data_IF_675699519927
#
_entry.id   IF_675699519927
#
_cell.length_a   1.000
_cell.length_b   1.000
_cell.length_c   1.000
_cell.angle_alpha   90.00
_cell.angle_beta   90.00
_cell.angle_gamma   90.00
#
_symmetry.space_group_name_H-M   'P 1'
#
loop_
_entity.id
_entity.type
_entity.pdbx_description
1 polymer ?
#
# COMPACT_ATOMS: atom_id res chain seq x y z
N UNK A 1 -46.27 8.17 -32.95
CA UNK A 1 -45.89 7.05 -32.45
C UNK A 1 -44.46 6.16 -33.49
N UNK A 2 -44.06 6.30 -34.26
CA UNK A 2 -42.90 5.71 -34.63
C UNK A 2 -41.60 5.73 -34.23
N UNK A 3 -41.12 7.23 -33.35
CA UNK A 3 -39.87 7.69 -32.48
C UNK A 3 -39.62 6.92 -31.27
N UNK A 4 -41.03 7.00 -30.42
CA UNK A 4 -41.00 6.47 -29.19
C UNK A 4 -40.74 4.87 -29.56
N UNK A 5 -41.41 3.75 -30.36
CA UNK A 5 -41.17 2.92 -30.76
C UNK A 5 -40.14 2.48 -31.19
N UNK A 6 -39.18 3.22 -31.87
CA UNK A 6 -37.68 2.99 -32.12
C UNK A 6 -36.83 2.93 -30.69
N UNK A 7 -37.06 4.04 -29.86
CA UNK A 7 -36.22 4.55 -28.67
C UNK A 7 -36.85 3.28 -27.54
N UNK A 8 -37.71 2.87 -27.44
CA UNK A 8 -37.77 1.32 -26.77
C UNK A 8 -37.07 0.09 -27.37
N UNK A 9 -37.20 0.17 -28.86
CA UNK A 9 -36.22 -1.16 -29.52
C UNK A 9 -34.96 -0.91 -29.55
N UNK A 10 -34.51 0.38 -29.31
CA UNK A 10 -33.27 0.40 -28.73
C UNK A 10 -32.94 0.11 -27.28
N UNK A 11 -33.97 0.53 -26.36
CA UNK A 11 -33.16 0.16 -24.92
C UNK A 11 -33.54 -1.41 -24.77
N UNK A 12 -34.30 -1.92 -25.16
CA UNK A 12 -34.44 -3.53 -25.07
C UNK A 12 -33.56 -4.15 -25.71
N UNK A 13 -32.87 -3.67 -26.86
CA UNK A 13 -31.72 -4.68 -27.98
C UNK A 13 -30.41 -4.18 -26.48
N UNK A 14 -30.37 -2.99 -25.98
CA UNK A 14 -29.10 -2.75 -25.13
C UNK A 14 -29.31 -3.51 -23.68
N UNK A 15 -30.46 -3.86 -23.68
CA UNK A 15 -30.56 -4.84 -22.20
C UNK A 15 -30.21 -6.42 -22.19
N UNK A 16 -30.84 -6.55 -23.57
CA UNK A 16 -30.19 -8.11 -23.99
C UNK A 16 -28.38 -8.17 -24.29
N UNK A 17 -27.83 -7.10 -25.20
CA UNK A 17 -26.56 -7.25 -25.88
C UNK A 17 -25.46 -6.52 -25.16
N UNK A 18 -25.56 -5.48 -24.45
CA UNK A 18 -24.82 -4.68 -23.46
C UNK A 18 -24.56 -3.61 -24.58
N UNK A 19 -24.92 -3.36 -25.36
CA UNK A 19 -23.97 -2.62 -26.32
C UNK A 19 -24.46 -1.30 -26.74
N UNK A 20 -23.21 -0.69 -26.67
CA UNK A 20 -23.19 1.11 -26.44
C UNK A 20 -24.56 1.46 -26.99
N UNK A 21 -24.51 2.55 -26.72
CA UNK A 21 -25.99 3.25 -27.91
C UNK A 21 -25.64 3.59 -29.13
N UNK A 22 -24.37 3.67 -29.51
CA UNK A 22 -24.01 3.80 -30.75
C UNK A 22 -23.88 2.73 -31.73
N UNK A 23 -23.30 1.64 -30.99
CA UNK A 23 -23.37 0.54 -31.90
C UNK A 23 -25.15 -0.31 -31.68
N UNK A 24 -26.09 0.12 -30.45
CA UNK A 24 -27.58 -0.21 -31.04
C UNK A 24 -28.29 0.11 -32.09
N UNK A 25 -27.91 1.50 -31.44
CA UNK A 25 -28.65 2.62 -32.92
C UNK A 25 -28.07 2.11 -34.37
N UNK A 26 -26.86 1.54 -34.60
CA UNK A 26 -26.23 1.21 -35.94
C UNK A 26 -26.59 0.13 -36.45
N UNK A 27 -26.40 -0.90 -35.86
CA UNK A 27 -27.36 -2.42 -35.44
C UNK A 27 -28.57 -2.42 -36.05
N UNK A 28 -29.30 -1.52 -35.30
CA UNK A 28 -30.67 -2.15 -35.20
C UNK A 28 -31.09 -1.09 -36.60
N UNK A 29 -30.62 0.39 -37.34
CA UNK A 29 -30.90 0.83 -38.66
C UNK A 29 -30.52 -0.24 -39.46
N UNK A 30 -29.15 -1.17 -39.58
CA UNK A 30 -28.90 -2.09 -40.54
C UNK A 30 -30.04 -2.89 -40.87
N UNK A 31 -30.43 -3.26 -39.74
CA UNK A 31 -31.66 -4.67 -39.63
C UNK A 31 -32.96 -4.04 -39.71
N UNK A 32 -33.10 -2.82 -40.18
CA UNK A 32 -34.66 -2.42 -40.30
C UNK A 32 -35.53 -2.18 -38.67
N UNK A 33 -34.85 -1.79 -37.82
CA UNK A 33 -35.41 -1.89 -36.41
C UNK A 33 -35.87 -3.51 -36.17
N UNK A 34 -35.52 -4.59 -36.97
CA UNK A 34 -35.93 -6.22 -36.37
C UNK A 34 -34.74 -6.31 -34.84
N UNK A 35 -35.46 -6.99 -34.19
CA UNK A 35 -34.64 -6.92 -33.08
C UNK A 35 -34.26 -7.65 -32.72
N UNK A 36 -34.77 -9.22 -33.29
CA UNK A 36 -34.08 -10.71 -33.56
C UNK A 36 -32.90 -10.47 -34.28
N UNK A 37 -33.19 -10.37 -35.96
CA UNK A 37 -31.79 -9.89 -36.42
C UNK A 37 -30.81 -9.49 -36.26
N UNK A 38 -31.33 -7.80 -35.73
CA UNK A 38 -30.15 -7.25 -35.16
C UNK A 38 -29.41 -7.96 -33.61
N UNK A 39 -29.97 -8.75 -32.88
CA UNK A 39 -29.08 -9.00 -32.44
C UNK A 39 -27.72 -10.70 -32.61
N UNK A 40 -29.08 -10.98 -33.64
CA UNK A 40 -28.02 -12.07 -34.31
C UNK A 40 -26.67 -11.39 -34.85
N UNK A 41 -26.65 -10.15 -35.60
CA UNK A 41 -26.10 -9.29 -36.13
C UNK A 41 -25.50 -8.66 -35.10
N UNK A 42 -24.97 -8.30 -33.70
CA UNK A 42 -24.30 -8.08 -32.75
C UNK A 42 -23.67 -9.70 -32.10
N UNK A 43 -23.97 -10.40 -32.45
CA UNK A 43 -23.01 -11.44 -31.78
C UNK A 43 -21.72 -11.97 -32.98
N UNK A 44 -22.08 -11.34 -34.91
CA UNK A 44 -21.75 -11.60 -35.56
C UNK A 44 -20.33 -10.25 -36.16
N UNK A 45 -20.31 -9.12 -35.24
CA UNK A 45 -19.74 -7.96 -35.00
C UNK A 45 -19.26 -7.89 -33.86
N UNK A 46 -17.67 -8.58 -34.48
CA UNK A 46 -16.59 -8.84 -32.90
C UNK A 46 -16.27 -7.10 -32.67
N UNK A 47 -16.62 -5.62 -33.24
CA UNK A 47 -15.95 -4.36 -32.88
C UNK A 47 -17.27 -4.05 -31.66
N UNK A 48 -18.76 -4.24 -32.26
CA UNK A 48 -19.61 -4.30 -30.99
C UNK A 48 -19.49 -5.28 -30.11
N UNK A 49 -18.90 -6.42 -30.22
CA UNK A 49 -18.60 -7.38 -28.70
C UNK A 49 -17.77 -6.64 -27.76
N UNK A 50 -16.77 -6.10 -28.51
CA UNK A 50 -15.18 -5.53 -27.65
C UNK A 50 -16.03 -4.12 -27.32
N UNK A 51 -17.14 -3.70 -27.74
CA UNK A 51 -17.62 -2.21 -27.14
C UNK A 51 -18.21 -2.74 -26.17
N UNK A 52 -18.70 -3.17 -26.45
CA UNK A 52 -20.04 -4.20 -25.09
C UNK A 52 -19.88 -4.65 -23.95
N UNK A 53 -18.40 -5.64 -24.07
CA UNK A 53 -17.21 -5.71 -22.69
C UNK A 53 -16.86 -4.88 -22.23
N UNK A 54 -16.05 -3.72 -22.87
CA UNK A 54 -15.87 -2.64 -22.11
C UNK A 54 -16.71 -1.73 -21.87
N UNK A 55 -18.15 -1.74 -21.77
CA UNK A 55 -19.17 -1.41 -21.07
C UNK A 55 -19.91 -1.58 -20.20
N UNK A 56 -20.08 -2.47 -20.12
CA UNK A 56 -20.20 -3.93 -18.91
C UNK A 56 -19.46 -3.66 -17.72
N UNK A 57 -17.95 -3.54 -18.18
CA UNK A 57 -17.21 -3.42 -16.84
C UNK A 57 -17.09 -1.84 -16.05
N UNK A 58 -17.29 -0.65 -17.52
CA UNK A 58 -16.99 0.57 -17.30
C UNK A 58 -18.32 1.33 -16.37
N UNK A 59 -19.25 1.08 -16.71
CA UNK A 59 -20.61 1.63 -16.15
C UNK A 59 -21.01 1.43 -14.56
N UNK A 60 -20.84 0.06 -13.98
CA UNK A 60 -21.29 -0.19 -12.98
C UNK A 60 -19.72 -0.30 -12.04
N UNK A 61 -18.86 -0.13 -12.69
CA UNK A 61 -17.32 -0.01 -11.53
C UNK A 61 -17.12 1.50 -11.64
N UNK A 62 -17.23 2.29 -12.37
CA UNK A 62 -17.30 3.71 -12.11
C UNK A 62 -18.14 4.37 -11.07
N UNK A 63 -19.58 3.63 -11.26
CA UNK A 63 -20.32 3.93 -9.90
C UNK A 63 -20.28 3.47 -8.58
N UNK A 64 -19.23 2.27 -8.72
CA UNK A 64 -19.08 1.66 -7.50
C UNK A 64 -17.46 2.06 -6.74
N UNK A 65 -16.92 2.97 -7.78
CA UNK A 65 -15.54 3.35 -7.38
C UNK A 65 -15.63 4.36 -6.97
N UNK A 66 -16.92 5.15 -7.60
CA UNK A 66 -17.24 6.72 -6.99
C UNK A 66 -17.89 6.66 -5.83
N UNK A 67 -18.51 5.64 -5.74
CA UNK A 67 -19.24 5.23 -4.17
C UNK A 67 -18.03 5.01 -2.98
N UNK A 68 -17.46 3.90 -3.44
CA UNK A 68 -16.60 3.73 -2.44
C UNK A 68 -15.58 4.89 -2.25
N UNK A 69 -15.00 5.62 -3.63
CA UNK A 69 -14.17 7.04 -2.90
C UNK A 69 -15.13 8.45 -2.09
N UNK A 70 -16.39 7.97 -2.09
CA UNK A 70 -16.94 9.42 -1.43
C UNK A 70 -17.34 8.82 0.06
N UNK A 71 -17.23 7.35 0.25
CA UNK A 71 -17.38 6.73 1.57
C UNK A 71 -16.09 7.06 2.30
N UNK A 72 -14.78 6.54 1.63
CA UNK A 72 -13.25 6.70 1.82
C UNK A 72 -13.20 7.98 2.62
N UNK A 73 -13.76 9.01 1.93
CA UNK A 73 -13.58 10.73 1.84
C UNK A 73 -14.53 10.92 3.55
N UNK A 74 -15.44 10.48 3.52
CA UNK A 74 -16.18 10.69 4.54
C UNK A 74 -16.00 10.02 5.71
N UNK A 75 -15.14 9.00 5.67
CA UNK A 75 -13.83 8.78 6.78
C UNK A 75 -13.18 9.57 7.39
N UNK A 76 -12.09 9.47 6.09
CA UNK A 76 -11.22 10.79 6.32
C UNK A 76 -11.81 12.33 6.87
N UNK A 77 -12.62 12.55 6.60
CA UNK A 77 -13.27 13.89 7.18
C UNK A 77 -13.66 13.74 8.61
N UNK A 78 -13.75 12.50 9.16
CA UNK A 78 -14.50 12.43 10.63
C UNK A 78 -12.87 12.88 11.46
N UNK A 79 -12.10 12.57 11.06
CA UNK A 79 -10.31 12.52 11.55
C UNK A 79 -9.65 13.63 10.91
N UNK A 80 -10.37 14.49 9.99
CA UNK A 80 -9.64 15.48 9.53
C UNK A 80 -9.47 16.84 10.77
N UNK A 81 -8.58 17.44 10.81
CA UNK A 81 -8.54 18.94 11.00
C UNK A 81 -9.00 19.73 10.50
N UNK A 82 -10.14 21.00 10.72
CA UNK A 82 -10.77 21.56 9.81
C UNK A 82 -10.10 23.21 9.38
N UNK A 83 -9.18 23.76 9.88
CA UNK A 83 -7.99 24.49 9.98
C UNK A 83 -6.77 23.60 8.86
N UNK A 84 -6.10 22.83 9.53
CA UNK A 84 -5.22 22.29 8.27
C UNK A 84 -5.63 21.81 6.81
N UNK A 85 -7.30 21.16 7.10
CA UNK A 85 -7.98 20.08 5.79
C UNK A 85 -7.26 19.28 5.47
N UNK A 86 -6.34 18.13 6.24
CA UNK A 86 -5.46 17.16 6.54
C UNK A 86 -5.70 16.49 7.96
N UNK A 87 -5.98 15.05 7.95
CA UNK A 87 -5.37 14.39 9.33
C UNK A 87 -3.76 14.84 9.97
N UNK A 88 -4.09 15.50 11.13
CA UNK A 88 -3.01 15.44 12.12
C UNK A 88 -2.86 14.21 13.06
N UNK A 89 -1.65 14.75 13.97
CA UNK A 89 -1.15 14.06 14.83
C UNK A 89 -2.63 13.39 15.65
N UNK A 90 -3.38 14.53 16.59
CA UNK A 90 -4.75 14.27 17.03
C UNK A 90 -5.36 13.27 16.04
N UNK A 91 -5.74 13.80 14.77
CA UNK A 91 -7.03 13.02 14.22
C UNK A 91 -6.04 11.75 13.75
N UNK A 92 -5.05 11.54 13.92
CA UNK A 92 -4.13 9.83 13.11
C UNK A 92 -4.80 9.05 14.41
N UNK A 93 -4.21 9.63 16.20
CA UNK A 93 -3.95 8.91 16.81
C UNK A 93 -5.94 8.45 17.11
N UNK A 94 -6.91 9.48 16.88
CA UNK A 94 -8.35 9.05 16.94
C UNK A 94 -8.29 7.68 15.50
N UNK A 95 -7.96 7.90 14.33
CA UNK A 95 -8.38 7.15 13.42
C UNK A 95 -7.72 5.64 14.02
N UNK A 96 -6.49 5.48 14.40
CA UNK A 96 -5.84 4.42 14.93
C UNK A 96 -6.49 3.97 16.14
N UNK A 97 -7.42 4.31 16.87
CA UNK A 97 -8.61 4.33 18.43
C UNK A 97 -9.59 3.49 17.50
N UNK A 98 -9.98 4.35 16.33
CA UNK A 98 -10.81 3.94 15.40
C UNK A 98 -10.70 2.06 15.17
N UNK A 99 -9.67 2.17 14.27
CA UNK A 99 -8.97 1.12 13.75
C UNK A 99 -8.52 0.13 14.57
N UNK A 100 -8.62 -0.01 16.28
CA UNK A 100 -8.55 -0.82 17.27
C UNK A 100 -6.82 -1.10 17.20
N UNK A 101 -6.34 -0.13 16.98
CA UNK A 101 -4.88 -0.18 16.85
C UNK A 101 -3.68 0.77 18.21
N UNK A 102 -2.59 0.27 17.97
CA UNK A 102 -1.55 0.96 18.87
C UNK A 102 -1.05 1.70 17.72
N UNK A 103 -0.70 2.62 18.36
CA UNK A 103 0.47 3.75 17.52
C UNK A 103 1.25 3.12 17.08
N UNK A 104 2.20 2.07 17.93
CA UNK A 104 3.35 1.83 18.60
C UNK A 104 3.25 0.08 17.43
N UNK A 105 1.83 -0.22 17.02
CA UNK A 105 1.99 -1.04 15.87
C UNK A 105 2.12 -1.27 15.44
N UNK A 106 3.38 -2.41 14.27
CA UNK A 106 4.42 -2.27 13.47
C UNK A 106 4.00 -2.10 12.14
N UNK A 107 2.07 -2.70 11.80
CA UNK A 107 1.43 -2.66 10.95
C UNK A 107 1.27 -1.15 10.39
N UNK A 108 0.90 0.03 11.22
CA UNK A 108 0.67 1.21 11.14
C UNK A 108 1.72 1.98 10.06
N UNK A 109 3.08 1.26 9.90
CA UNK A 109 4.31 1.43 9.16
C UNK A 109 3.70 1.42 7.44
N UNK A 110 4.01 0.18 7.39
CA UNK A 110 3.02 -0.44 5.71
C UNK A 110 1.71 0.45 5.25
N UNK A 111 0.47 1.05 6.62
CA UNK A 111 -0.23 1.68 6.31
C UNK A 111 0.04 2.72 5.96
N UNK A 112 1.11 3.13 6.59
CA UNK A 112 1.65 4.93 6.00
C UNK A 112 2.41 5.12 5.24
N UNK A 113 3.30 3.83 4.29
CA UNK A 113 3.35 3.89 3.61
C UNK A 113 2.41 3.99 2.36
N UNK A 114 1.80 3.20 1.96
CA UNK A 114 0.11 3.08 1.15
C UNK A 114 -0.24 4.00 1.33
N UNK A 115 -0.50 4.91 2.11
CA UNK A 115 -1.58 6.44 2.40
C UNK A 115 -0.36 7.34 2.17
N UNK A 116 0.83 7.43 2.08
CA UNK A 116 1.99 8.18 1.22
C UNK A 116 2.15 9.58 1.96
N UNK A 117 1.85 8.94 3.84
CA UNK A 117 2.39 9.67 4.48
C UNK A 117 3.70 10.22 4.64
N UNK A 118 3.33 11.83 4.65
CA UNK A 118 4.66 12.87 4.11
C UNK A 118 5.31 12.49 5.47
N UNK A 119 5.10 12.79 6.90
CA UNK A 119 5.91 12.37 8.19
C UNK A 119 4.59 11.72 9.06
N UNK A 120 5.31 11.24 10.40
CA UNK A 120 4.04 10.85 11.27
C UNK A 120 3.07 11.46 11.79
N UNK A 121 2.30 10.34 11.58
CA UNK A 121 0.97 11.70 11.96
C UNK A 121 -0.01 12.63 10.90
N UNK A 122 0.66 12.65 9.18
CA UNK A 122 -0.48 13.47 8.90
C UNK A 122 -0.38 12.57 7.86
N UNK A 123 -2.10 12.86 7.12
CA UNK A 123 -2.48 12.11 6.21
C UNK A 123 -3.37 13.05 5.20
N UNK A 124 -2.81 12.81 3.67
CA UNK A 124 -3.66 13.67 2.54
C UNK A 124 -5.01 13.00 2.33
N UNK A 125 -6.12 13.57 1.97
CA UNK A 125 -7.34 13.11 1.45
C UNK A 125 -6.96 12.32 0.29
N UNK A 126 -6.51 13.08 -0.61
CA UNK A 126 -6.17 12.00 -1.34
C UNK A 126 -5.52 10.91 -1.69
N UNK A 127 -4.14 10.99 -0.99
CA UNK A 127 -3.58 9.75 -0.52
C UNK A 127 -3.66 8.62 0.70
N UNK A 128 -4.63 8.77 1.20
CA UNK A 128 -5.68 8.07 2.00
C UNK A 128 -6.67 7.42 1.36
N UNK A 129 -7.39 7.88 0.12
CA UNK A 129 -8.20 7.31 -0.13
C UNK A 129 -7.33 6.47 -1.50
N UNK A 130 -6.89 6.67 -1.90
CA UNK A 130 -6.03 5.97 -3.08
C UNK A 130 -5.15 4.93 -2.42
N UNK A 131 -4.40 4.75 -1.12
CA UNK A 131 -3.87 4.32 -0.32
C UNK A 131 -4.73 2.74 -0.25
N UNK A 132 -5.75 3.16 0.58
CA UNK A 132 -7.16 2.50 0.90
C UNK A 132 -7.77 1.73 -0.56
N UNK A 133 -7.80 1.94 -1.25
CA UNK A 133 -8.12 1.31 -3.04
C UNK A 133 -6.96 0.09 -2.80
N UNK A 134 -5.64 1.21 -2.86
CA UNK A 134 -4.86 -0.24 -3.18
C UNK A 134 -4.37 -1.20 -2.38
N UNK A 135 -4.77 -1.12 -1.27
CA UNK A 135 -4.16 -2.26 -0.71
C UNK A 135 -5.15 -3.02 -0.11
N UNK A 136 -6.67 -2.72 -0.54
CA UNK A 136 -8.18 -3.39 -0.36
C UNK A 136 -8.02 -4.41 -2.16
N UNK A 137 -7.17 -3.84 -2.80
CA UNK A 137 -7.27 -4.25 -4.59
C UNK A 137 -9.25 -4.27 -4.95
N UNK A 138 -9.21 -5.52 -5.81
CA UNK A 138 -10.45 -5.86 -5.77
C UNK A 138 -11.79 -5.60 -4.65
N UNK A 139 -11.14 -5.80 -3.59
CA UNK A 139 -12.05 -5.86 -2.44
C UNK A 139 -12.76 -4.72 -1.85
N UNK A 140 -13.49 -4.76 -1.22
CA UNK A 140 -14.43 -3.22 -0.86
C UNK A 140 -13.96 -2.88 0.49
N UNK A 141 -13.48 -1.55 0.81
CA UNK A 141 -12.85 -1.49 2.11
C UNK A 141 -13.11 0.32 2.53
N UNK A 142 -14.52 0.08 2.04
CA UNK A 142 -15.10 1.45 2.78
C UNK A 142 -15.79 1.71 4.10
N UNK A 143 -15.42 1.10 4.96
CA UNK A 143 -15.89 1.09 6.62
C UNK A 143 -14.74 0.72 7.65
N UNK A 144 -14.82 0.69 8.68
CA UNK A 144 -13.99 1.03 10.26
C UNK A 144 -14.00 -0.51 9.64
N UNK A 145 -14.54 -1.52 9.94
CA UNK A 145 -14.94 -3.05 10.39
C UNK A 145 -13.91 -3.52 9.17
N UNK A 146 -14.18 -3.40 7.73
CA UNK A 146 -13.36 -3.60 6.27
C UNK A 146 -12.04 -3.64 6.76
N UNK A 147 -11.46 -2.02 7.22
CA UNK A 147 -10.00 -1.71 7.18
C UNK A 147 -9.60 -2.35 8.64
N UNK A 148 -10.20 -2.73 9.30
CA UNK A 148 -9.86 -3.59 10.43
C UNK A 148 -9.11 -4.82 9.93
N UNK A 149 -10.11 -5.79 9.14
CA UNK A 149 -9.86 -7.16 8.69
C UNK A 149 -8.59 -7.08 7.39
N UNK A 150 -8.77 -5.96 6.71
CA UNK A 150 -7.66 -5.75 6.10
C UNK A 150 -6.30 -5.17 6.65
N UNK A 151 -6.16 -4.44 7.77
CA UNK A 151 -4.68 -4.28 8.34
C UNK A 151 -4.15 -5.85 8.68
N UNK A 152 -5.35 -7.06 9.68
CA UNK A 152 -4.62 -8.20 9.68
C UNK A 152 -3.94 -8.60 8.76
N UNK A 153 -4.79 -8.85 7.75
CA UNK A 153 -4.15 -9.17 6.25
C UNK A 153 -2.79 -8.48 6.06
N UNK A 154 -2.98 -7.25 6.04
CA UNK A 154 -1.39 -6.50 6.01
C UNK A 154 -0.64 -6.15 6.73
N UNK A 155 -0.26 -7.29 8.09
CA UNK A 155 -0.30 -7.59 8.76
C UNK A 155 0.92 -8.95 8.57
N UNK A 156 0.15 -9.47 7.88
CA UNK A 156 0.51 -11.44 7.27
C UNK A 156 1.46 -10.76 6.17
N UNK A 157 1.33 -9.99 5.44
CA UNK A 157 1.85 -9.23 3.82
C UNK A 157 3.03 -8.65 4.51
N UNK A 158 2.99 -7.88 5.63
CA UNK A 158 4.26 -7.26 5.86
C UNK A 158 5.76 -8.87 6.24
N UNK A 159 5.18 -9.43 7.62
CA UNK A 159 5.98 -11.16 7.39
C UNK A 159 6.35 -11.53 6.40
N UNK A 160 5.84 -11.74 5.62
CA UNK A 160 6.27 -12.80 4.59
C UNK A 160 6.60 -11.77 3.99
N UNK A 161 6.89 -10.25 3.47
CA UNK A 161 7.39 -9.88 2.55
C UNK A 161 6.92 -9.54 0.89
N UNK A 162 5.24 -9.80 1.28
CA UNK A 162 4.54 -9.91 0.15
C UNK A 162 4.19 -9.19 -0.78
N UNK A 163 4.55 -9.37 -2.12
CA UNK A 163 4.43 -8.07 -3.27
C UNK A 163 3.40 -6.72 -3.00
N UNK A 164 3.99 -6.17 -2.84
CA UNK A 164 3.18 -4.31 -2.69
C UNK A 164 2.21 -4.21 -4.06
N UNK A 165 0.83 -3.74 -3.14
CA UNK A 165 0.03 -3.87 -4.60
C UNK A 165 -0.28 -2.40 -5.14
N UNK A 166 -1.27 -2.16 -5.65
CA UNK A 166 -1.87 -0.79 -5.91
C UNK A 166 -0.99 -0.41 -7.68
N UNK A 167 -0.91 1.19 -7.33
CA UNK A 167 0.18 2.09 -8.03
C UNK A 167 1.46 2.12 -7.84
N UNK A 168 2.15 1.79 -6.74
CA UNK A 168 2.88 1.23 -5.83
C UNK A 168 4.22 0.35 -6.40
N UNK A 169 2.78 -0.82 -6.32
CA UNK A 169 3.52 -2.31 -6.85
C UNK A 169 4.51 -1.91 -8.41
N UNK A 170 4.62 -0.52 -9.01
CA UNK A 170 5.39 -0.32 -10.14
C UNK A 170 7.17 0.04 -9.71
N UNK A 171 6.45 0.64 -8.23
CA UNK A 171 8.28 1.19 -8.01
C UNK A 171 9.02 0.58 -7.92
N UNK A 172 8.94 -0.78 -7.62
CA UNK A 172 10.17 -1.53 -7.26
C UNK A 172 9.39 -3.40 -7.42
N UNK A 173 10.11 -4.12 -7.68
CA UNK A 173 10.40 -5.45 -7.70
C UNK A 173 10.02 -6.15 -5.79
N UNK A 174 10.18 -5.19 -4.70
CA UNK A 174 10.52 -5.84 -3.44
C UNK A 174 9.48 -5.42 -2.94
N UNK A 175 9.55 -6.70 -2.20
CA UNK A 175 7.98 -6.96 -1.15
C UNK A 175 7.97 -5.49 -0.43
N UNK A 176 6.77 -5.73 0.61
CA UNK A 176 6.36 -5.20 0.93
C UNK A 176 7.23 -4.89 2.67
N UNK A 177 7.86 -5.68 3.25
CA UNK A 177 8.66 -5.52 4.27
C UNK A 177 9.81 -4.78 3.93
N UNK A 178 10.04 -4.73 2.66
CA UNK A 178 11.43 -4.38 2.06
C UNK A 178 11.18 -2.83 1.87
N UNK A 179 9.91 -2.46 1.26
CA UNK A 179 9.51 -1.29 0.93
C UNK A 179 9.32 -0.35 1.89
N UNK A 180 8.77 -0.93 2.92
CA UNK A 180 8.42 -0.28 4.32
C UNK A 180 9.38 0.11 4.82
N UNK A 181 10.38 -1.28 5.32
CA UNK A 181 11.66 -0.63 5.88
C UNK A 181 12.29 0.58 5.26
N UNK A 182 12.58 0.26 3.87
CA UNK A 182 13.25 1.84 2.98
C UNK A 182 12.29 2.85 3.39
N UNK A 183 10.99 3.44 3.28
CA UNK A 183 10.10 4.28 3.51
C UNK A 183 10.53 4.88 4.80
N UNK A 184 10.25 3.63 5.82
CA UNK A 184 10.18 4.21 7.62
C UNK A 184 11.32 5.22 7.73
N UNK A 185 12.70 4.93 6.65
CA UNK A 185 13.94 5.87 6.86
C UNK A 185 13.48 7.43 6.88
N UNK A 186 12.58 7.90 5.58
CA UNK A 186 12.32 9.35 5.06
C UNK A 186 11.19 9.74 6.27
N UNK A 187 10.36 8.75 6.25
CA UNK A 187 9.25 8.87 7.17
C UNK A 187 9.25 9.39 8.92
N UNK A 188 10.10 8.74 8.91
CA UNK A 188 10.73 8.90 10.41
C UNK A 188 11.77 10.18 10.65
N UNK A 189 12.43 10.59 9.38
CA UNK A 189 13.22 12.16 9.84
C UNK A 189 12.66 13.20 9.81
N UNK A 190 12.56 14.17 10.74
CA UNK A 190 12.47 15.43 11.06
C UNK A 190 12.81 16.30 9.71
N UNK A 191 11.53 17.32 9.09
CA UNK A 191 11.89 17.81 8.21
C UNK A 191 13.45 18.94 8.39
N UNK A 192 13.91 19.02 7.18
CA UNK A 192 15.25 19.19 7.37
C UNK A 192 16.19 18.82 7.56
N UNK A 193 16.16 17.56 7.85
CA UNK A 193 17.33 16.99 8.87
C UNK A 193 18.03 15.92 7.56
N UNK A 194 19.08 15.50 7.35
CA UNK A 194 19.62 14.51 6.68
C UNK A 194 19.78 13.05 6.73
N UNK A 195 19.48 13.14 8.16
CA UNK A 195 20.00 11.64 9.17
C UNK A 195 18.81 11.67 10.24
N UNK A 196 18.23 10.37 10.19
CA UNK A 196 17.82 9.98 11.57
C UNK A 196 17.66 9.90 12.53
N UNK A 197 17.18 10.87 13.67
CA UNK A 197 17.81 10.54 15.40
C UNK A 197 17.70 8.86 15.64
N UNK A 198 18.91 8.76 16.65
CA UNK A 198 18.96 7.38 17.16
C UNK A 198 17.53 7.14 17.84
N UNK A 199 17.32 7.51 18.56
CA UNK A 199 15.92 7.39 19.17
C UNK A 199 14.88 7.23 18.69
N UNK A 200 14.53 7.89 17.36
CA UNK A 200 13.78 7.34 16.07
C UNK A 200 14.35 5.97 15.50
N UNK A 201 15.56 5.66 15.02
CA UNK A 201 15.92 4.86 14.29
C UNK A 201 15.81 3.23 15.36
N UNK A 202 15.90 3.72 16.05
CA UNK A 202 16.07 2.43 17.31
C UNK A 202 14.29 2.17 17.56
N UNK A 203 13.18 3.19 18.12
CA UNK A 203 12.01 2.72 18.08
C UNK A 203 11.31 2.07 16.52
N UNK A 204 11.49 2.49 15.33
CA UNK A 204 11.21 2.26 14.31
C UNK A 204 12.06 0.34 14.45
N UNK A 205 13.42 0.43 14.89
CA UNK A 205 13.80 -0.63 14.58
C UNK A 205 12.97 -2.09 15.12
N UNK A 206 13.05 -1.32 16.66
CA UNK A 206 11.80 -1.99 17.47
C UNK A 206 10.49 -2.31 16.87
N UNK A 207 10.07 -2.38 15.52
CA UNK A 207 8.70 -1.96 15.32
C UNK A 207 8.79 -2.80 13.77
N UNK A 208 10.11 -2.83 13.31
CA UNK A 208 10.30 -3.37 12.45
C UNK A 208 10.94 -4.79 12.04
N UNK A 209 12.30 -4.70 12.96
CA UNK A 209 13.38 -6.32 13.06
C UNK A 209 12.69 -6.99 13.06
N UNK A 210 11.84 -7.35 14.04
CA UNK A 210 10.97 -8.71 14.57
C UNK A 210 9.87 -9.02 13.32
N UNK A 211 10.00 -8.23 12.28
CA UNK A 211 8.84 -8.74 10.97
C UNK A 211 9.50 -9.02 10.16
N UNK A 212 10.98 -8.55 10.17
CA UNK A 212 12.06 -8.63 9.09
C UNK A 212 12.27 -10.35 8.72
N UNK A 213 11.60 -11.05 7.23
CA UNK A 213 11.47 -12.60 7.14
C UNK A 213 12.21 -13.33 7.34
N UNK A 214 13.75 -12.85 7.21
CA UNK A 214 15.27 -13.20 8.17
C UNK A 214 15.32 -12.96 9.23
N UNK A 215 14.38 -12.68 10.30
CA UNK A 215 14.88 -12.67 12.02
C UNK A 215 14.28 -13.84 12.40
N UNK A 216 15.39 -14.50 13.05
CA UNK A 216 14.96 -15.86 14.15
C UNK A 216 14.45 -16.92 12.94
N UNK A 217 14.61 -16.96 11.80
CA UNK A 217 14.15 -18.37 10.77
C UNK A 217 15.40 -19.81 10.99
N UNK A 218 16.74 -19.58 11.30
CA UNK A 218 17.60 -20.65 11.64
C UNK A 218 18.37 -19.73 13.08
N UNK A 219 18.97 -20.65 13.47
CA UNK A 219 20.08 -21.21 14.65
C UNK A 219 21.40 -20.22 13.97
N UNK A 220 21.57 -19.58 12.74
CA UNK A 220 22.84 -19.42 12.14
C UNK A 220 21.80 -17.51 11.82
N UNK A 221 20.73 -17.38 11.63
CA UNK A 221 20.45 -16.23 11.24
C UNK A 221 20.40 -15.28 12.62
N UNK A 222 20.02 -13.88 12.00
CA UNK A 222 20.12 -12.77 12.75
C UNK A 222 19.28 -12.44 13.76
N UNK A 223 19.29 -12.78 15.02
CA UNK A 223 18.34 -12.93 16.12
C UNK A 223 17.83 -11.68 17.07
N UNK A 224 16.78 -11.87 18.12
CA UNK A 224 16.88 -10.91 19.17
C UNK A 224 18.13 -10.56 19.88
N UNK A 225 18.98 -11.79 19.89
CA UNK A 225 20.53 -11.57 20.59
C UNK A 225 21.38 -10.31 19.88
N UNK A 226 21.61 -10.52 18.98
CA UNK A 226 22.00 -9.90 17.58
C UNK A 226 21.75 -8.25 17.70
N UNK A 227 20.24 -8.58 17.70
CA UNK A 227 19.59 -6.90 17.44
C UNK A 227 19.52 -6.68 18.61
N UNK A 228 19.59 -7.04 20.16
CA UNK A 228 19.79 -6.14 21.06
C UNK A 228 21.59 -5.94 21.49
N UNK A 229 22.56 -6.36 20.69
CA UNK A 229 23.86 -6.41 20.66
C UNK A 229 24.06 -5.14 20.11
N UNK A 230 23.09 -4.71 18.68
CA UNK A 230 23.51 -3.73 17.71
C UNK A 230 22.49 -2.37 18.64
N UNK A 231 21.59 -2.33 19.44
CA UNK A 231 20.97 -1.40 20.41
C UNK A 231 21.87 -0.57 21.15
N UNK A 232 23.12 -1.40 21.99
CA UNK A 232 23.69 -1.59 22.87
C UNK A 232 25.17 -0.69 22.24
N UNK A 233 25.18 -1.16 21.71
CA UNK A 233 26.49 -0.88 20.96
C UNK A 233 26.03 0.71 20.15
N UNK A 234 24.91 1.24 19.88
CA UNK A 234 24.59 2.26 18.83
C UNK A 234 24.03 3.53 20.79
N UNK A 235 24.03 3.01 21.53
CA UNK A 235 23.90 3.64 22.89
C UNK A 235 25.14 3.84 23.61
N UNK A 236 25.81 2.99 23.38
CA UNK A 236 27.14 2.88 24.28
C UNK A 236 28.04 3.74 23.59
N UNK A 237 28.56 3.20 22.27
CA UNK A 237 29.71 3.74 21.65
C UNK A 237 29.08 4.26 20.27
N UNK A 238 28.07 4.52 20.08
CA UNK A 238 27.48 5.63 18.97
C UNK A 238 27.27 6.93 19.15
N UNK A 239 27.55 7.35 20.65
CA UNK A 239 27.51 9.09 20.99
C UNK A 239 26.77 9.35 20.77
N UNK A 240 25.27 8.88 20.84
CA UNK A 240 24.15 9.34 20.13
C UNK A 240 23.93 10.14 18.33
N UNK A 241 25.09 9.70 17.53
CA UNK A 241 25.08 9.53 16.35
C UNK A 241 23.94 9.25 15.59
N UNK A 242 23.25 10.20 14.74
CA UNK A 242 22.27 10.01 13.97
C UNK A 242 22.59 9.11 12.72
N UNK A 243 21.57 7.60 12.81
CA UNK A 243 21.40 6.75 11.50
C UNK A 243 21.79 7.56 9.96
N UNK A 244 22.49 7.37 9.26
CA UNK A 244 22.59 7.62 7.87
C UNK A 244 21.76 7.06 6.87
N UNK A 245 21.54 7.21 5.50
CA UNK A 245 20.28 6.24 4.95
C UNK A 245 21.23 5.10 4.85
N UNK A 246 22.28 5.26 4.39
CA UNK A 246 23.48 4.14 3.87
C UNK A 246 23.41 2.76 4.89
N UNK A 247 23.17 3.50 6.15
CA UNK A 247 23.59 2.63 7.33
C UNK A 247 22.18 1.89 7.76
N UNK A 248 21.04 2.68 7.54
CA UNK A 248 19.57 2.07 7.35
C UNK A 248 19.75 0.76 6.88
N UNK A 249 19.61 1.40 4.80
CA UNK A 249 19.45 0.07 4.13
C UNK A 249 20.51 -1.00 4.13
N UNK A 250 22.12 -0.94 4.83
CA UNK A 250 22.34 -2.05 4.49
C UNK A 250 22.55 -2.97 5.68
N UNK A 251 22.12 -2.09 6.87
CA UNK A 251 21.59 -2.93 8.20
C UNK A 251 20.58 -4.15 7.66
N UNK A 252 19.71 -3.68 6.88
CA UNK A 252 19.12 -4.34 6.39
C UNK A 252 19.26 -6.11 5.93
N UNK A 253 20.13 -5.86 4.75
CA UNK A 253 20.98 -6.84 4.09
C UNK A 253 21.64 -7.27 5.40
N UNK A 254 22.63 -6.71 6.38
CA UNK A 254 23.30 -6.91 6.92
C UNK A 254 22.46 -8.59 8.04
N UNK A 255 21.59 -8.24 8.81
CA UNK A 255 20.34 -8.90 9.37
C UNK A 255 20.16 -10.49 8.26
N UNK A 256 20.63 -10.19 7.26
CA UNK A 256 20.20 -11.52 6.06
C UNK A 256 21.35 -12.40 5.93
N UNK A 257 22.51 -11.60 5.87
CA UNK A 257 24.01 -12.26 5.54
C UNK A 257 24.86 -12.84 6.99
N UNK A 258 24.77 -12.07 8.21
CA UNK A 258 25.46 -12.27 9.12
C UNK A 258 25.38 -13.55 9.94
N UNK A 259 26.02 -13.98 10.27
CA UNK A 259 25.85 -15.26 11.35
C UNK A 259 25.14 -14.65 12.73
N UNK A 260 25.46 -15.80 13.71
CA UNK A 260 24.91 -15.87 15.13
C UNK A 260 26.05 -15.84 16.13
N UNK A 261 27.80 -15.42 15.45
CA UNK A 261 28.85 -15.33 15.73
C UNK A 261 29.32 -14.08 15.39
N UNK A 262 28.68 -13.19 14.43
CA UNK A 262 29.22 -12.52 13.61
C UNK A 262 30.62 -12.95 12.60
N UNK A 263 31.02 -14.34 12.59
CA UNK A 263 32.05 -14.88 12.09
C UNK A 263 32.68 -14.70 10.26
N UNK A 264 31.58 -14.77 9.61
CA UNK A 264 31.37 -14.33 8.36
C UNK A 264 31.39 -12.94 7.78
N UNK A 265 31.37 -12.00 8.55
CA UNK A 265 31.18 -10.61 8.07
C UNK A 265 32.81 -10.29 7.59
N UNK A 266 32.79 -9.93 6.28
CA UNK A 266 33.72 -9.21 5.32
C UNK A 266 34.08 -7.46 5.88
N UNK A 267 35.29 -7.13 6.39
CA UNK A 267 35.37 -6.24 7.01
C UNK A 267 36.12 -5.09 5.28
N UNK A 268 36.45 -5.96 4.59
CA UNK A 268 37.01 -5.86 3.07
C UNK A 268 35.74 -5.42 2.16
N UNK A 269 34.52 -5.52 2.46
CA UNK A 269 33.39 -5.32 1.79
C UNK A 269 33.04 -3.67 2.22
N UNK A 270 32.15 -3.19 1.24
CA UNK A 270 31.64 -1.75 1.08
C UNK A 270 30.66 -1.74 2.54
N UNK A 271 30.82 -2.29 3.54
CA UNK A 271 29.77 -1.52 4.82
C UNK A 271 30.02 -0.79 5.29
N UNK A 272 29.07 0.12 5.72
CA UNK A 272 28.85 1.64 6.71
C UNK A 272 30.05 1.12 7.74
N UNK A 273 31.35 1.83 8.14
CA UNK A 273 31.91 1.85 9.30
C UNK A 273 31.21 1.62 10.66
N UNK A 274 29.76 2.11 10.66
CA UNK A 274 28.99 1.63 12.16
C UNK A 274 28.64 0.07 12.03
N UNK A 275 28.43 -0.32 10.76
CA UNK A 275 28.14 -2.06 11.01
C UNK A 275 29.66 -2.77 11.15
N UNK A 276 30.97 -2.34 10.71
CA UNK A 276 32.08 -2.95 11.07
C UNK A 276 32.23 -2.74 12.41
N UNK A 277 32.48 -1.34 13.01
CA UNK A 277 32.91 -1.03 14.27
C UNK A 277 31.99 -1.74 15.22
N UNK A 278 30.59 -1.72 15.48
CA UNK A 278 30.00 -3.18 15.37
C UNK A 278 30.21 -4.54 15.68
N UNK A 279 30.46 -5.04 14.66
CA UNK A 279 30.68 -6.52 14.47
C UNK A 279 32.16 -6.61 15.37
N UNK A 280 33.27 -5.34 15.23
CA UNK A 280 34.73 -5.66 16.01
C UNK A 280 33.76 -5.47 17.53
N UNK A 281 33.24 -4.45 17.85
CA UNK A 281 32.76 -4.93 19.24
C UNK A 281 32.02 -5.59 19.79
N UNK A 282 31.36 -6.39 19.00
CA UNK A 282 30.07 -7.10 19.55
C UNK A 282 30.91 -8.87 19.62
N UNK A 283 31.93 -9.11 18.96
CA UNK A 283 32.89 -10.46 19.00
C UNK A 283 34.09 -10.25 20.27
#
# INVERSE_FOLDING_TARGET
SSKVNKEQTIRQFRSVTNATQNDASRLLKQNNYRLEAAIDAFYSDEVALNNASKTSTNSTSAKSEKETREKLGKLFDTWKDEDEGEITMEGAMSMLEDLKMSPEDAVVLPLSFYLRSPSLGSFQKEHFIEGWKSIAGSKKCDSIEAQIKLLEQLREDLKTDAPVRGDRASESKQGLFHRTYEFTYTFGRPEGQKSLPLANALAFWDLLIPYAPSFGTSSESFTLRQFNLWKTFLQEKGKGRAISKDTWMLFLDFTKEIDSEFQNHDFDAAWPSQIDDFVEWAR
#
